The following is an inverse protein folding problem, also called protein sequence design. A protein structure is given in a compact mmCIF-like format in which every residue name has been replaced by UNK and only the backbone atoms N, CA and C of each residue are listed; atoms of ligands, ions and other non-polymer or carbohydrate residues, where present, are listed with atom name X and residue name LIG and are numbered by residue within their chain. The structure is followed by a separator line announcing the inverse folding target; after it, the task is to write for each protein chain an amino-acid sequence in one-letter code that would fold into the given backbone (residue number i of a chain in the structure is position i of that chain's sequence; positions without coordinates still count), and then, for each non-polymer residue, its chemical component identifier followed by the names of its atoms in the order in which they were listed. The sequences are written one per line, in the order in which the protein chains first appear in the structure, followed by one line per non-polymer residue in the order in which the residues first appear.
data_IF_203613344616
#
_entry.id   IF_203613344616
#
_cell.length_a   1.000
_cell.length_b   1.000
_cell.length_c   1.000
_cell.angle_alpha   90.00
_cell.angle_beta   90.00
_cell.angle_gamma   90.00
#
_symmetry.space_group_name_H-M   'P 1'
#
loop_
_entity.id
_entity.type
_entity.pdbx_description
1 polymer ?
#
# COMPACT_ATOMS: atom_id res chain seq x y z
N UNK A 1 -3.47 0.97 22.73
CA UNK A 1 -3.14 1.13 21.76
C UNK A 1 -3.90 1.69 20.59
N UNK A 2 -3.96 2.71 20.01
CA UNK A 2 -5.03 2.77 18.92
C UNK A 2 -4.73 1.99 17.84
N UNK A 3 -5.76 0.92 17.13
CA UNK A 3 -5.27 0.35 16.33
C UNK A 3 -5.07 1.27 15.08
N UNK A 4 -3.65 0.63 14.16
CA UNK A 4 -3.19 1.55 13.04
C UNK A 4 -2.71 2.86 13.15
N UNK A 5 -3.31 3.20 14.39
CA UNK A 5 -2.03 4.43 14.38
C UNK A 5 -0.80 4.48 13.70
N UNK A 6 -0.76 6.03 12.86
CA UNK A 6 0.20 6.17 11.82
C UNK A 6 1.44 5.77 12.21
N UNK A 7 2.56 5.14 11.86
CA UNK A 7 3.95 4.84 11.84
C UNK A 7 5.02 5.74 11.18
N UNK A 8 5.67 5.69 11.61
CA UNK A 8 6.95 6.73 11.07
C UNK A 8 8.48 5.90 11.20
N UNK A 9 9.52 5.26 10.53
CA UNK A 9 10.45 4.42 10.79
C UNK A 9 11.22 5.25 9.15
N UNK A 10 12.77 4.54 9.91
CA UNK A 10 14.14 5.09 9.04
C UNK A 10 14.20 3.65 8.42
N UNK A 11 14.01 3.74 7.04
CA UNK A 11 14.43 2.47 6.28
C UNK A 11 15.74 2.41 5.21
N UNK A 12 16.69 1.30 5.52
CA UNK A 12 17.47 0.89 4.50
C UNK A 12 17.30 0.29 3.63
N UNK A 13 17.06 1.08 2.14
CA UNK A 13 16.19 0.18 0.90
C UNK A 13 17.71 0.61 -0.08
N UNK A 14 17.64 -0.82 -0.69
CA UNK A 14 18.62 -1.54 -1.55
C UNK A 14 18.58 -0.49 -2.82
N UNK A 15 20.09 -0.38 -3.07
CA UNK A 15 19.98 1.69 -4.22
C UNK A 15 19.89 2.47 -3.55
N UNK A 16 19.69 2.96 -2.26
CA UNK A 16 19.26 4.25 -2.00
C UNK A 16 20.65 4.70 -0.94
N UNK A 17 21.37 5.78 -1.21
CA UNK A 17 22.62 5.79 -0.15
C UNK A 17 22.01 6.00 1.09
N UNK A 18 20.98 7.07 1.44
CA UNK A 18 20.73 7.70 2.41
C UNK A 18 19.80 6.55 3.22
N UNK A 19 19.46 6.66 4.65
CA UNK A 19 18.27 5.78 4.81
C UNK A 19 16.81 7.02 4.03
N UNK A 20 15.89 6.28 4.28
CA UNK A 20 14.71 6.78 3.98
C UNK A 20 13.72 6.57 4.88
N UNK A 21 13.21 7.88 5.23
CA UNK A 21 11.88 7.93 6.31
C UNK A 21 10.58 7.55 5.57
N UNK A 22 10.06 6.40 6.09
CA UNK A 22 9.02 6.08 5.97
C UNK A 22 7.49 6.27 6.87
N UNK A 23 6.66 6.72 6.25
CA UNK A 23 5.30 7.57 7.17
C UNK A 23 4.19 6.55 6.04
N UNK A 24 3.84 5.69 6.91
CA UNK A 24 2.55 4.58 6.83
C UNK A 24 1.42 5.11 7.44
N UNK A 25 -0.03 5.44 6.28
CA UNK A 25 -1.25 5.79 6.86
C UNK A 25 -2.24 4.72 6.09
N UNK A 26 -3.48 4.66 7.51
CA UNK A 26 -4.27 3.64 7.18
C UNK A 26 -5.56 4.11 6.55
N UNK A 27 -6.13 3.63 5.66
CA UNK A 27 -7.61 3.38 4.86
C UNK A 27 -8.67 2.62 6.31
N UNK A 28 -9.78 3.06 6.57
CA UNK A 28 -10.61 2.57 7.31
C UNK A 28 -11.03 0.99 6.15
N UNK A 29 -10.57 0.92 5.48
CA UNK A 29 -11.04 -0.02 4.31
C UNK A 29 -10.01 -1.08 4.26
N UNK A 30 -9.35 -1.00 5.65
CA UNK A 30 -8.38 -2.28 5.84
C UNK A 30 -9.08 -3.30 6.99
N UNK A 31 -10.17 -2.21 8.07
CA UNK A 31 -10.89 -2.84 8.54
C UNK A 31 -12.35 -3.29 8.56
N UNK A 32 -12.98 -2.67 7.25
CA UNK A 32 -14.46 -2.80 6.90
C UNK A 32 -14.10 -3.46 5.60
N UNK A 33 -15.59 -3.49 5.38
CA UNK A 33 -16.23 -4.30 4.01
C UNK A 33 -17.69 -3.50 3.51
N UNK A 34 -18.23 -3.71 2.43
CA UNK A 34 -19.09 -2.90 2.13
C UNK A 34 -20.04 -4.34 2.16
N UNK A 35 -19.70 -5.69 2.55
CA UNK A 35 -20.46 -6.86 2.68
C UNK A 35 -20.89 -7.25 3.93
N UNK A 36 -20.01 -6.42 5.14
CA UNK A 36 -20.19 -6.92 6.50
C UNK A 36 -21.13 -6.45 7.26
N UNK A 37 -21.41 -7.47 8.22
CA UNK A 37 -23.14 -6.92 9.10
C UNK A 37 -22.39 -6.43 10.43
N UNK A 38 -21.29 -5.98 10.73
CA UNK A 38 -20.84 -4.99 11.65
C UNK A 38 -21.55 -3.49 12.04
N UNK A 39 -21.02 -2.76 12.74
CA UNK A 39 -21.57 -1.82 12.65
C UNK A 39 -20.94 -0.34 11.85
N UNK A 40 -21.68 0.64 11.30
CA UNK A 40 -21.18 1.18 10.16
C UNK A 40 -19.79 1.62 10.39
N UNK A 41 -19.25 1.81 9.21
CA UNK A 41 -18.30 3.26 9.20
C UNK A 41 -18.26 3.69 7.96
N UNK A 42 -19.06 4.94 8.05
CA UNK A 42 -19.38 5.66 7.15
C UNK A 42 -18.32 6.11 6.06
N UNK A 43 -18.44 6.73 4.64
CA UNK A 43 -19.93 5.98 4.10
C UNK A 43 -19.65 4.57 3.56
N UNK A 44 -21.00 4.23 4.22
CA UNK A 44 -21.26 2.73 3.24
C UNK A 44 -20.44 1.83 2.99
N UNK A 45 -19.74 1.83 4.49
CA UNK A 45 -19.05 0.56 4.96
C UNK A 45 -19.34 -0.14 6.30
N UNK A 46 -19.12 -1.52 6.58
CA UNK A 46 -19.26 -2.28 7.83
C UNK A 46 -18.05 -2.25 8.28
N UNK A 47 -17.77 -2.64 9.73
CA UNK A 47 -16.58 -3.30 10.69
C UNK A 47 -16.86 -4.93 9.76
N UNK A 48 -15.30 -5.41 9.75
CA UNK A 48 -15.25 -6.79 9.30
C UNK A 48 -14.56 -6.68 10.40
N UNK A 49 -14.61 -8.34 11.64
CA UNK A 49 -14.11 -9.09 12.23
C UNK A 49 -12.93 -9.07 11.56
N UNK A 50 -13.03 -10.03 10.46
CA UNK A 50 -11.78 -10.91 10.60
C UNK A 50 -10.87 -9.83 9.20
N UNK A 51 -11.05 -9.33 8.83
CA UNK A 51 -10.08 -8.03 8.22
C UNK A 51 -9.62 -6.82 9.41
N UNK A 52 -10.00 -6.98 10.86
CA UNK A 52 -9.63 -6.34 11.97
C UNK A 52 -8.70 -6.94 12.41
N UNK A 53 -8.52 -8.42 12.33
CA UNK A 53 -7.49 -9.52 13.02
C UNK A 53 -6.70 -9.38 12.11
N UNK A 54 -6.71 -9.68 10.53
CA UNK A 54 -5.50 -9.80 9.74
C UNK A 54 -5.05 -8.07 10.31
N UNK A 55 -5.65 -7.19 9.87
CA UNK A 55 -4.66 -6.05 10.49
C UNK A 55 -4.00 -5.48 10.97
N UNK A 56 -3.94 -6.20 12.18
CA UNK A 56 -3.42 -6.41 13.37
C UNK A 56 -1.64 -6.31 13.36
N UNK A 57 -1.40 -7.43 12.12
CA UNK A 57 -0.08 -7.58 11.69
C UNK A 57 0.47 -7.03 10.67
N UNK A 58 -0.09 -5.87 9.98
CA UNK A 58 0.08 -5.22 8.79
C UNK A 58 1.11 -3.86 9.16
N UNK A 59 1.26 -3.34 9.96
CA UNK A 59 2.52 -2.52 10.65
C UNK A 59 3.37 -3.44 10.70
N UNK A 60 3.92 -4.57 11.37
CA UNK A 60 5.09 -5.51 10.90
C UNK A 60 5.08 -5.69 9.45
N UNK A 61 4.19 -6.28 8.71
CA UNK A 61 4.56 -6.71 7.60
C UNK A 61 5.03 -6.07 6.72
N UNK A 62 4.70 -4.40 6.90
CA UNK A 62 4.99 -3.06 6.34
C UNK A 62 5.98 -2.77 6.36
N UNK A 63 6.76 -2.50 7.60
CA UNK A 63 8.05 -2.17 8.16
C UNK A 63 9.20 -3.26 7.83
N UNK A 64 9.06 -4.60 7.70
CA UNK A 64 9.60 -5.80 7.44
C UNK A 64 9.79 -6.14 6.30
N UNK A 65 8.72 -6.81 5.95
CA UNK A 65 8.88 -7.76 4.57
C UNK A 65 8.94 -6.92 3.44
N UNK A 66 8.12 -5.90 3.43
CA UNK A 66 7.79 -5.17 2.18
C UNK A 66 8.85 -4.55 1.93
N UNK A 67 10.23 -3.82 2.33
CA UNK A 67 11.19 -3.49 1.85
C UNK A 67 12.09 -3.90 1.15
N UNK A 68 12.06 -5.37 1.05
CA UNK A 68 12.78 -6.15 0.41
C UNK A 68 12.24 -7.15 -0.46
N UNK A 69 10.64 -7.01 -0.67
CA UNK A 69 9.92 -7.65 -2.03
C UNK A 69 9.36 -7.20 -2.63
N UNK A 70 8.26 -7.96 -3.77
CA UNK A 70 8.09 -7.34 -4.72
C UNK A 70 6.92 -6.64 -5.19
N UNK A 71 6.34 -6.05 -5.63
CA UNK A 71 4.88 -5.08 -5.69
C UNK A 71 4.84 -5.01 -7.11
N UNK A 72 3.77 -5.31 -7.27
CA UNK A 72 2.94 -4.76 -8.65
C UNK A 72 2.07 -3.80 -8.79
N UNK A 73 2.69 -2.95 -9.70
CA UNK A 73 2.21 -2.13 -10.07
C UNK A 73 0.85 -1.99 -11.21
N UNK A 74 -0.35 -0.96 -10.72
CA UNK A 74 -1.37 -0.98 -11.73
C UNK A 74 -1.98 0.67 -11.46
N UNK A 75 -2.90 1.10 -12.31
CA UNK A 75 -3.63 1.94 -12.37
C UNK A 75 -4.94 1.90 -11.89
N UNK A 76 -5.72 2.68 -11.29
CA UNK A 76 -6.98 2.12 -10.45
C UNK A 76 -7.49 3.31 -11.28
N UNK A 77 -9.18 3.37 -10.92
CA UNK A 77 -10.09 3.96 -11.99
C UNK A 77 -9.87 5.31 -11.98
N UNK A 78 -9.25 6.06 -10.80
CA UNK A 78 -8.78 7.58 -11.36
C UNK A 78 -7.88 7.58 -11.65
N UNK A 79 -7.12 6.72 -12.19
CA UNK A 79 -5.85 7.01 -13.69
C UNK A 79 -4.49 7.24 -12.20
N UNK A 80 -4.76 7.27 -11.15
CA UNK A 80 -3.36 6.81 -10.19
C UNK A 80 -2.50 5.74 -9.93
N UNK A 81 -1.72 5.72 -9.98
CA UNK A 81 -0.36 4.66 -9.62
C UNK A 81 -0.38 4.26 -8.66
N UNK A 82 -1.15 2.96 -8.11
CA UNK A 82 -1.30 1.87 -6.97
C UNK A 82 -0.50 0.68 -7.15
N UNK A 83 -0.08 0.04 -6.02
CA UNK A 83 0.49 -1.08 -5.95
C UNK A 83 -0.25 -1.99 -5.24
N UNK A 84 0.04 -3.26 -5.55
CA UNK A 84 -0.23 -4.27 -4.31
C UNK A 84 1.15 -5.54 -4.13
N UNK A 85 1.19 -5.80 -3.02
CA UNK A 85 1.80 -6.47 -2.31
C UNK A 85 1.00 -8.17 -2.18
N UNK A 86 1.48 -9.10 -2.11
CA UNK A 86 0.96 -10.18 -1.55
C UNK A 86 2.59 -10.80 -0.72
N UNK A 87 1.77 -10.66 0.48
CA UNK A 87 2.00 -11.60 1.81
C UNK A 87 2.16 -12.81 1.84
N UNK A 88 3.02 -14.09 2.73
CA UNK A 88 3.07 -15.26 2.94
C UNK A 88 1.10 -15.41 3.05
N UNK A 89 0.62 -16.44 2.74
CA UNK A 89 -1.18 -16.98 2.86
C UNK A 89 -2.07 -15.71 2.12
N UNK A 90 -1.41 -15.22 0.87
CA UNK A 90 -2.35 -14.66 0.02
C UNK A 90 -2.75 -13.41 0.80
N UNK A 91 -2.09 -12.97 1.44
CA UNK A 91 -2.53 -11.36 1.97
C UNK A 91 -2.12 -10.60 1.47
N UNK A 92 -3.30 -9.88 0.35
CA UNK A 92 -3.15 -9.02 -0.53
C UNK A 92 -3.26 -7.63 0.29
N UNK A 93 -2.32 -6.82 0.01
CA UNK A 93 -2.11 -5.53 0.44
C UNK A 93 -1.95 -4.51 -0.57
N UNK A 94 -3.12 -3.59 -0.60
CA UNK A 94 -3.32 -2.24 -1.76
C UNK A 94 -3.01 -1.21 -1.25
N UNK A 95 -2.19 -0.51 -1.61
CA UNK A 95 -1.08 0.84 -1.53
C UNK A 95 -0.92 1.92 -2.55
N UNK A 96 -0.90 3.10 -2.08
CA UNK A 96 -0.20 4.26 -2.92
C UNK A 96 1.27 4.45 -1.98
N UNK A 97 2.17 4.98 -3.08
CA UNK A 97 3.71 5.37 -2.63
C UNK A 97 3.81 7.04 -3.25
N UNK A 98 3.87 7.84 -2.35
CA UNK A 98 4.38 9.02 -2.85
C UNK A 98 5.86 9.72 -2.19
N UNK A 99 6.14 10.71 -2.94
CA UNK A 99 7.48 11.09 -2.22
C UNK A 99 6.72 12.48 -0.73
N UNK A 100 7.22 12.63 0.49
CA UNK A 100 7.03 13.16 0.90
C UNK A 100 7.77 14.70 0.70
N UNK A 101 7.03 15.29 0.23
CA UNK A 101 7.54 16.81 0.37
C UNK A 101 8.21 17.40 1.43
N UNK A 102 7.65 16.64 2.88
CA UNK A 102 8.07 17.62 3.67
C UNK A 102 9.16 17.08 4.25
N UNK A 103 9.86 16.17 4.01
CA UNK A 103 10.77 15.50 4.18
C UNK A 103 12.00 15.04 2.91
N UNK A 104 13.32 15.61 2.43
CA UNK A 104 13.79 15.62 1.29
C UNK A 104 14.23 14.12 0.96
N UNK A 105 13.87 13.33 1.87
CA UNK A 105 14.45 11.44 1.48
C UNK A 105 13.46 10.75 2.29
N UNK A 106 11.71 11.24 2.37
CA UNK A 106 10.83 10.94 2.46
C UNK A 106 9.56 10.26 1.68
N UNK A 107 9.64 9.01 2.12
CA UNK A 107 8.28 8.40 1.47
C UNK A 107 6.86 8.21 2.33
N UNK A 108 5.63 8.59 1.94
CA UNK A 108 4.33 8.25 2.60
C UNK A 108 3.53 7.08 1.57
N UNK A 109 3.74 6.31 2.54
CA UNK A 109 2.74 4.68 2.48
C UNK A 109 1.13 4.56 2.55
N UNK A 110 0.36 4.84 1.43
CA UNK A 110 -1.19 5.29 2.33
C UNK A 110 -1.74 3.39 1.60
N UNK A 111 -2.00 2.90 2.70
CA UNK A 111 -2.94 1.02 2.67
C UNK A 111 -4.07 1.95 2.39
N UNK A 112 -4.72 1.71 1.11
CA UNK A 112 -5.86 1.84 0.74
C UNK A 112 -6.60 0.77 0.92
N UNK A 113 -6.45 -0.89 1.31
CA UNK A 113 -7.22 -1.94 1.35
C UNK A 113 -6.30 -2.96 1.97
N UNK A 114 -6.63 -3.88 2.90
CA UNK A 114 -5.78 -5.13 2.99
C UNK A 114 -7.24 -6.07 2.99
N UNK A 115 -6.60 -7.85 2.52
CA UNK A 115 -7.85 -8.22 2.98
C UNK A 115 -7.00 -9.81 2.31
N UNK A 116 -7.23 -11.14 3.25
CA UNK A 116 -6.84 -12.88 2.71
C UNK A 116 -7.90 -12.65 1.70
N UNK A 117 -6.95 -13.26 0.47
CA UNK A 117 -7.72 -13.38 -0.91
C UNK A 117 -8.32 -14.95 -0.91
N UNK A 118 -9.26 -14.73 -0.79
CA UNK A 118 -10.37 -16.27 -1.11
C UNK A 118 -9.97 -16.23 -2.65
N UNK A 119 -9.85 -17.62 -2.79
CA UNK A 119 -10.30 -18.46 -4.19
C UNK A 119 -11.10 -17.75 -5.53
N UNK A 120 -12.16 -17.03 -5.27
CA UNK A 120 -12.90 -15.52 -5.71
C UNK A 120 -12.24 -14.40 -6.18
N UNK A 121 -11.32 -14.10 -5.09
CA UNK A 121 -10.62 -12.61 -4.66
C UNK A 121 -9.51 -12.78 -5.77
N UNK A 122 -8.84 -14.32 -6.12
CA UNK A 122 -7.77 -14.35 -6.74
C UNK A 122 -7.83 -13.41 -8.15
N UNK A 123 -9.12 -13.58 -8.82
CA UNK A 123 -9.37 -12.99 -10.12
C UNK A 123 -9.13 -11.11 -10.36
N UNK A 124 -9.30 -10.76 -9.32
CA UNK A 124 -9.52 -9.07 -9.03
C UNK A 124 -8.16 -8.92 -9.25
N UNK A 125 -6.95 -9.45 -8.84
CA UNK A 125 -5.60 -8.97 -8.42
C UNK A 125 -5.07 -8.70 -9.80
N UNK A 126 -4.44 -7.95 -9.42
CA UNK A 126 -3.77 -6.91 -10.70
C UNK A 126 -2.43 -8.05 -11.40
N UNK A 127 -2.65 -8.46 -12.61
CA UNK A 127 -1.98 -9.13 -13.25
C UNK A 127 -0.34 -8.77 -13.76
N UNK A 128 0.15 -7.81 -13.57
CA UNK A 128 1.58 -6.84 -13.98
C UNK A 128 2.34 -7.94 -13.46
N UNK A 129 3.58 -7.45 -14.31
CA UNK A 129 5.51 -7.97 -14.04
C UNK A 129 5.57 -7.13 -12.83
N UNK A 130 5.73 -7.54 -11.20
CA UNK A 130 6.19 -7.52 -9.85
C UNK A 130 7.22 -7.27 -10.69
N UNK A 131 7.83 -5.79 -9.39
CA UNK A 131 8.89 -5.35 -9.72
C UNK A 131 9.77 -4.91 -8.16
N UNK A 132 11.07 -4.73 -7.65
CA UNK A 132 11.11 -4.67 -6.29
C UNK A 132 10.65 -3.32 -5.97
N UNK A 133 10.22 -3.41 -4.19
CA UNK A 133 9.78 -2.29 -3.62
C UNK A 133 11.17 -1.27 -4.07
N UNK A 134 12.29 -2.08 -3.27
CA UNK A 134 13.44 -0.63 -4.22
C UNK A 134 13.70 0.15 -5.07
N UNK A 135 12.98 -0.43 -6.04
CA UNK A 135 12.85 0.48 -7.32
C UNK A 135 11.73 1.46 -7.69
N UNK A 136 10.88 1.38 -7.19
CA UNK A 136 9.48 2.02 -6.85
C UNK A 136 9.90 2.77 -6.12
N UNK A 137 10.48 2.54 -4.64
CA UNK A 137 10.87 4.00 -3.81
C UNK A 137 12.22 5.07 -4.57
N UNK A 138 12.66 4.29 -5.35
CA UNK A 138 13.78 5.07 -5.62
C UNK A 138 13.21 5.68 -6.91
N UNK A 139 12.36 5.25 -7.72
CA UNK A 139 11.59 5.83 -8.65
C UNK A 139 10.71 7.48 -7.96
N UNK A 140 10.05 7.06 -7.15
CA UNK A 140 9.05 7.77 -6.10
C UNK A 140 9.80 8.84 -5.34
N UNK A 141 11.02 9.04 -4.89
CA UNK A 141 12.22 9.64 -4.30
C UNK A 141 12.50 10.48 -5.35
N UNK A 142 12.59 10.19 -6.97
CA UNK A 142 13.06 11.30 -7.59
C UNK A 142 11.62 11.87 -8.41
N UNK A 143 9.88 11.39 -7.80
CA UNK A 143 9.55 12.22 -8.64
C UNK A 143 9.06 11.44 -9.80
N UNK A 144 9.12 10.23 -9.98
CA UNK A 144 8.72 9.45 -10.91
C UNK A 144 7.67 8.42 -10.60
N UNK A 145 7.29 7.87 -11.61
CA UNK A 145 5.95 6.85 -11.62
C UNK A 145 6.63 5.51 -12.19
N UNK A 146 5.92 4.16 -12.26
CA UNK A 146 6.17 3.16 -12.72
C UNK A 146 5.78 3.45 -14.30
N UNK A 147 4.67 4.10 -14.47
CA UNK A 147 4.26 4.17 -15.74
C UNK A 147 4.57 5.52 -15.97
N UNK A 148 5.85 5.82 -16.45
CA UNK A 148 6.18 7.03 -17.12
C UNK A 148 4.88 7.23 -18.05
N UNK A 149 4.05 8.51 -18.10
CA UNK A 149 3.21 8.89 -18.46
C UNK A 149 3.07 8.68 -20.09
N UNK A 150 1.80 8.20 -20.72
CA UNK A 150 1.52 8.15 -22.07
C UNK A 150 1.21 9.66 -21.64
N UNK A 151 2.04 10.92 -22.18
CA UNK A 151 1.59 12.35 -22.52
C UNK A 151 0.46 12.96 -21.35
N UNK A 152 1.37 13.48 -20.08
CA UNK A 152 0.38 14.79 -19.72
C UNK A 152 -0.32 15.50 -20.60
N UNK A 153 -1.28 15.07 -20.65
CA UNK A 153 -2.36 16.01 -20.81
C UNK A 153 -2.78 17.19 -19.94
N UNK A 154 -1.94 18.77 -19.77
CA UNK A 154 -1.93 19.08 -19.59
C UNK A 154 -3.60 19.56 -19.73
N UNK A 155 -4.53 19.90 -18.11
CA UNK A 155 -5.54 20.52 -18.60
C UNK A 155 -5.45 22.22 -17.87
#
# INVERSE_FOLDING_TARGET
MKHLAPLTFMAEIANIPDPVQITINYSNHVFSDQKGNGPEIPPDRFFCADRYAASLNLPQMLSTNLLTSYVVPHINKGNNEMYHYMEVNDYAIFFDLRKDNGHPNGLKLYVVSAYEVNQWGRHSIPKSRPMKFAYVAHLRLNGQTVYTSRKAKRR
#
